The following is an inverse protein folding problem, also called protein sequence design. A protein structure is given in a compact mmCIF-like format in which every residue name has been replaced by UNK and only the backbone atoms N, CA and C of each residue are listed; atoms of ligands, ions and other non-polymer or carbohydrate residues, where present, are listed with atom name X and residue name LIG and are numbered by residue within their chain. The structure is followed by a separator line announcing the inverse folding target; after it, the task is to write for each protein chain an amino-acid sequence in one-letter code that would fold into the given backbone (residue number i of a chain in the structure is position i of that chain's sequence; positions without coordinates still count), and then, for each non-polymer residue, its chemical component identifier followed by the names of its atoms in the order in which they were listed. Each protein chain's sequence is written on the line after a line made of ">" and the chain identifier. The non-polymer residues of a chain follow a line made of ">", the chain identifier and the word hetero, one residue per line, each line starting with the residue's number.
data_IF_840231849993
#
_entry.id   IF_840231849993
#
_cell.length_a   1.000
_cell.length_b   1.000
_cell.length_c   1.000
_cell.angle_alpha   90.00
_cell.angle_beta   90.00
_cell.angle_gamma   90.00
#
_symmetry.space_group_name_H-M   'P 1'
#
loop_
_entity.id
_entity.type
_entity.pdbx_description
1 polymer ?
#
# COMPACT_ATOMS: atom_id res chain seq x y z
N UNK A 1 -25.92 -16.62 -28.32
CA UNK A 1 -25.84 -18.32 -27.23
C UNK A 1 -24.63 -18.83 -27.80
N UNK A 2 -23.49 -18.54 -28.95
CA UNK A 2 -22.65 -19.36 -28.71
C UNK A 2 -21.52 -19.25 -27.84
N UNK A 3 -21.10 -18.34 -27.53
CA UNK A 3 -20.21 -17.49 -26.06
C UNK A 3 -20.68 -17.94 -25.10
N UNK A 4 -21.80 -18.04 -24.61
CA UNK A 4 -22.32 -18.79 -23.47
C UNK A 4 -21.99 -20.07 -23.41
N UNK A 5 -22.38 -20.94 -24.45
CA UNK A 5 -21.62 -22.47 -24.71
C UNK A 5 -19.94 -22.32 -24.87
N UNK A 6 -19.53 -21.85 -24.94
CA UNK A 6 -17.91 -21.63 -24.98
C UNK A 6 -17.60 -21.07 -23.46
N UNK A 7 -18.00 -20.64 -23.02
CA UNK A 7 -18.05 -19.97 -21.85
C UNK A 7 -18.11 -21.21 -20.32
N UNK A 8 -19.13 -21.72 -20.95
CA UNK A 8 -20.07 -23.25 -19.98
C UNK A 8 -18.51 -24.13 -20.46
N UNK A 9 -18.24 -24.08 -21.71
CA UNK A 9 -17.12 -25.34 -21.76
C UNK A 9 -15.71 -24.86 -21.16
N UNK A 10 -15.67 -23.93 -21.32
CA UNK A 10 -14.09 -22.84 -20.04
C UNK A 10 -14.50 -23.58 -18.83
N UNK A 11 -15.64 -23.27 -18.38
CA UNK A 11 -15.57 -24.47 -16.67
C UNK A 11 -15.62 -25.96 -16.69
N UNK A 12 -15.96 -26.35 -18.07
CA UNK A 12 -15.38 -27.72 -18.09
C UNK A 12 -14.18 -28.27 -18.18
N UNK A 13 -13.35 -27.34 -19.30
CA UNK A 13 -11.96 -27.10 -18.36
C UNK A 13 -11.09 -26.53 -17.41
N UNK A 14 -12.12 -26.06 -16.66
CA UNK A 14 -11.33 -25.67 -15.25
C UNK A 14 -11.00 -24.34 -15.41
N UNK A 15 -10.89 -23.61 -16.96
CA UNK A 15 -10.41 -22.21 -17.25
C UNK A 15 -10.60 -21.22 -16.56
N UNK A 16 -12.49 -21.46 -16.31
CA UNK A 16 -12.95 -20.43 -15.47
C UNK A 16 -13.66 -21.19 -14.61
N UNK A 17 -13.84 -20.07 -13.76
CA UNK A 17 -14.52 -21.06 -12.26
C UNK A 17 -16.22 -21.01 -13.07
N UNK A 18 -17.20 -21.72 -11.99
CA UNK A 18 -18.89 -21.10 -12.32
C UNK A 18 -19.19 -19.56 -12.10
N UNK A 19 -18.59 -19.14 -11.16
CA UNK A 19 -18.76 -17.56 -10.27
C UNK A 19 -18.53 -16.69 -11.61
N UNK A 20 -17.26 -17.02 -12.48
CA UNK A 20 -16.71 -15.96 -13.50
C UNK A 20 -17.83 -16.15 -14.63
N UNK A 21 -18.10 -17.19 -14.99
CA UNK A 21 -19.19 -17.44 -16.32
C UNK A 21 -20.53 -16.28 -15.60
N UNK A 22 -21.00 -17.11 -14.59
CA UNK A 22 -22.05 -16.43 -14.43
C UNK A 22 -22.61 -15.34 -14.08
N UNK A 23 -21.40 -14.64 -13.26
CA UNK A 23 -21.45 -12.92 -13.21
C UNK A 23 -21.38 -12.23 -14.75
N UNK A 24 -20.58 -12.89 -15.70
CA UNK A 24 -20.69 -12.50 -16.88
C UNK A 24 -21.54 -12.21 -17.69
N UNK A 25 -22.90 -13.30 -17.92
CA UNK A 25 -23.77 -13.86 -18.46
C UNK A 25 -24.81 -12.89 -17.59
N UNK A 26 -24.74 -12.52 -16.13
CA UNK A 26 -26.32 -11.55 -15.33
C UNK A 26 -25.28 -10.39 -15.71
N UNK A 27 -24.15 -9.70 -16.30
CA UNK A 27 -23.99 -9.18 -15.89
C UNK A 27 -23.62 -8.31 -17.36
N UNK A 28 -23.67 -8.71 -18.23
CA UNK A 28 -23.75 -8.58 -19.62
C UNK A 28 -24.28 -9.26 -20.90
N UNK A 29 -24.75 -10.59 -20.28
CA UNK A 29 -25.53 -11.58 -21.35
C UNK A 29 -25.92 -10.81 -22.15
N UNK A 30 -26.93 -9.56 -22.50
CA UNK A 30 -27.71 -9.26 -23.55
C UNK A 30 -26.78 -8.35 -24.47
N UNK A 31 -25.98 -8.09 -24.14
CA UNK A 31 -25.03 -7.14 -24.72
C UNK A 31 -23.76 -7.62 -25.74
N UNK A 32 -22.46 -6.62 -26.04
CA UNK A 32 -21.78 -6.94 -27.39
C UNK A 32 -20.85 -8.49 -26.55
N UNK A 33 -20.58 -9.21 -27.90
CA UNK A 33 -19.67 -10.60 -27.25
C UNK A 33 -18.93 -10.16 -25.66
N UNK A 34 -18.08 -9.20 -26.64
CA UNK A 34 -16.66 -8.95 -25.77
C UNK A 34 -16.46 -7.90 -24.73
N UNK A 35 -18.03 -7.90 -24.03
CA UNK A 35 -18.09 -6.82 -22.35
C UNK A 35 -18.38 -8.23 -21.95
N UNK A 36 -19.13 -9.44 -22.29
CA UNK A 36 -19.21 -10.61 -21.66
C UNK A 36 -18.14 -11.54 -21.39
N UNK A 37 -17.08 -11.36 -22.44
CA UNK A 37 -15.98 -11.78 -22.01
C UNK A 37 -14.80 -10.89 -21.44
N UNK A 38 -14.85 -9.62 -21.74
CA UNK A 38 -14.22 -9.36 -20.32
C UNK A 38 -14.89 -9.29 -19.56
N UNK A 39 -15.93 -9.15 -19.00
CA UNK A 39 -16.31 -9.54 -18.11
C UNK A 39 -16.16 -10.80 -16.66
N UNK A 40 -16.07 -11.77 -18.08
CA UNK A 40 -15.54 -13.09 -17.46
C UNK A 40 -14.31 -13.47 -17.08
N UNK A 41 -13.37 -12.16 -17.78
CA UNK A 41 -12.10 -12.48 -17.88
C UNK A 41 -11.89 -11.62 -16.56
N UNK A 42 -12.17 -10.94 -16.01
CA UNK A 42 -12.32 -9.68 -15.21
C UNK A 42 -12.72 -10.33 -13.92
N UNK A 43 -13.41 -10.93 -13.96
CA UNK A 43 -13.94 -12.00 -12.71
C UNK A 43 -13.05 -13.28 -12.09
N UNK A 44 -12.43 -13.30 -13.35
CA UNK A 44 -11.32 -14.56 -13.41
C UNK A 44 -10.14 -14.07 -12.58
N UNK A 45 -9.56 -12.98 -12.69
CA UNK A 45 -8.45 -12.21 -12.43
C UNK A 45 -8.47 -11.71 -11.38
N UNK A 46 -9.70 -11.56 -11.05
CA UNK A 46 -9.69 -10.90 -9.72
C UNK A 46 -10.17 -12.36 -8.29
N UNK A 47 -10.59 -13.35 -9.20
CA UNK A 47 -10.72 -14.14 -8.09
C UNK A 47 -9.09 -15.05 -8.26
N UNK A 48 -7.98 -14.56 -8.82
CA UNK A 48 -6.71 -14.84 -8.47
C UNK A 48 -5.92 -14.04 -7.99
N UNK A 49 -6.73 -12.72 -8.12
CA UNK A 49 -5.91 -12.12 -6.64
C UNK A 49 -5.44 -10.60 -7.61
N UNK A 50 -5.86 -10.67 -8.51
CA UNK A 50 -5.64 -9.06 -9.42
C UNK A 50 -6.92 -8.17 -8.90
N UNK A 51 -6.08 -6.93 -9.10
CA UNK A 51 -7.08 -5.79 -8.77
C UNK A 51 -7.99 -5.46 -10.08
N UNK A 52 -7.26 -5.27 -11.52
CA UNK A 52 -8.28 -4.96 -12.26
C UNK A 52 -7.76 -6.00 -13.30
N UNK A 53 -8.22 -5.69 -14.65
CA UNK A 53 -8.02 -5.90 -15.69
C UNK A 53 -7.10 -5.04 -16.80
N UNK A 54 -6.02 -5.01 -16.96
CA UNK A 54 -5.37 -4.34 -17.96
C UNK A 54 -5.96 -4.49 -19.57
N UNK A 55 -6.37 -3.26 -20.32
CA UNK A 55 -7.14 -3.48 -21.46
C UNK A 55 -5.69 -3.92 -22.61
N UNK A 56 -4.60 -3.81 -21.95
CA UNK A 56 -3.38 -4.32 -22.95
C UNK A 56 -3.36 -5.67 -23.29
N UNK A 57 -3.66 -6.53 -22.25
CA UNK A 57 -4.19 -7.97 -22.27
C UNK A 57 -5.33 -8.59 -22.78
N UNK A 58 -6.33 -7.40 -22.80
CA UNK A 58 -7.17 -7.78 -24.10
C UNK A 58 -7.41 -8.07 -25.27
N UNK A 59 -5.93 -6.63 -25.29
CA UNK A 59 -5.77 -6.32 -27.12
C UNK A 59 -4.08 -7.59 -27.58
N UNK A 60 -3.79 -7.98 -26.65
CA UNK A 60 -2.73 -8.68 -27.13
C UNK A 60 -3.56 -10.54 -27.46
N UNK A 61 -4.09 -10.49 -28.15
CA UNK A 61 -5.08 -11.58 -28.76
C UNK A 61 -4.53 -12.85 -28.58
N UNK A 62 -3.65 -13.56 -28.83
CA UNK A 62 -3.00 -14.80 -28.97
C UNK A 62 -2.03 -15.20 -27.91
N UNK A 63 -1.57 -14.35 -26.99
CA UNK A 63 -0.40 -15.26 -26.05
C UNK A 63 -1.22 -15.42 -24.53
N UNK A 64 -2.06 -14.37 -24.29
CA UNK A 64 -2.54 -13.69 -22.86
C UNK A 64 -3.05 -15.12 -22.27
N UNK A 65 -4.43 -15.22 -23.04
CA UNK A 65 -5.02 -16.71 -22.56
C UNK A 65 -5.95 -17.13 -23.43
N UNK A 66 -5.85 -19.02 -23.58
CA UNK A 66 -6.56 -19.58 -24.47
C UNK A 66 -7.92 -19.41 -24.59
N UNK A 67 -8.69 -18.88 -23.95
CA UNK A 67 -9.86 -18.47 -24.15
C UNK A 67 -10.38 -17.26 -25.01
N UNK A 68 -9.24 -16.14 -25.05
CA UNK A 68 -9.14 -14.83 -26.10
C UNK A 68 -9.29 -15.47 -27.42
N UNK A 69 -8.39 -16.53 -27.80
CA UNK A 69 -8.07 -16.97 -29.45
C UNK A 69 -9.64 -17.69 -29.67
N UNK A 70 -9.96 -18.34 -29.13
CA UNK A 70 -11.55 -19.32 -29.21
C UNK A 70 -12.31 -18.25 -29.65
N UNK A 71 -12.64 -17.10 -28.82
CA UNK A 71 -13.83 -16.34 -29.02
C UNK A 71 -13.73 -15.16 -30.25
N UNK A 72 -12.53 -14.69 -29.97
CA UNK A 72 -11.81 -13.57 -31.23
C UNK A 72 -12.68 -14.12 -32.76
N UNK A 73 -13.02 -15.01 -33.01
CA UNK A 73 -13.93 -15.61 -34.04
C UNK A 73 -15.30 -14.63 -33.99
N UNK A 74 -15.72 -14.70 -32.88
CA UNK A 74 -17.01 -13.87 -32.67
C UNK A 74 -16.88 -12.57 -32.46
N UNK A 75 -15.86 -12.21 -31.95
CA UNK A 75 -15.90 -10.57 -31.30
C UNK A 75 -15.04 -9.55 -32.59
N UNK A 76 -14.55 -10.42 -33.91
CA UNK A 76 -13.34 -9.53 -34.48
C UNK A 76 -12.41 -9.19 -33.69
N UNK A 77 -11.34 -8.27 -34.79
CA UNK A 77 -10.15 -7.15 -34.42
C UNK A 77 -11.40 -5.96 -33.97
N UNK A 78 -11.67 -5.70 -32.76
CA UNK A 78 -12.01 -5.30 -31.68
C UNK A 78 -10.19 -4.11 -31.82
N UNK A 79 -10.38 -2.86 -32.68
CA UNK A 79 -9.53 -1.56 -32.53
C UNK A 79 -9.88 -0.79 -31.23
N UNK A 80 -10.69 -1.12 -30.91
CA UNK A 80 -11.74 -0.17 -29.82
C UNK A 80 -11.88 -0.49 -28.66
N UNK A 81 -11.41 -1.06 -27.51
CA UNK A 81 -11.91 -2.08 -26.27
C UNK A 81 -12.20 -0.97 -25.55
N UNK A 82 -11.77 0.35 -25.33
CA UNK A 82 -12.70 1.60 -24.78
C UNK A 82 -14.05 1.89 -24.71
N UNK A 83 -14.12 1.93 -26.13
CA UNK A 83 -15.21 2.22 -26.43
C UNK A 83 -16.12 1.25 -27.12
N UNK A 84 -15.94 -0.05 -27.31
CA UNK A 84 -17.16 -1.10 -27.10
C UNK A 84 -17.38 -1.31 -25.56
N UNK A 85 -16.67 -1.28 -24.54
CA UNK A 85 -16.45 -1.37 -22.85
C UNK A 85 -17.72 -0.40 -22.41
N UNK A 86 -17.19 0.98 -23.36
CA UNK A 86 -18.10 2.11 -22.28
C UNK A 86 -19.43 2.41 -23.45
N UNK A 87 -19.55 1.73 -24.30
CA UNK A 87 -20.75 1.98 -24.77
C UNK A 87 -22.19 0.63 -23.86
N UNK A 88 -21.65 -0.13 -23.41
CA UNK A 88 -22.32 -0.98 -22.16
C UNK A 88 -22.73 -0.05 -20.93
N UNK A 89 -23.83 -0.94 -20.75
CA UNK A 89 -24.56 -0.07 -19.47
C UNK A 89 -24.05 -0.61 -18.43
N UNK A 90 -23.50 -1.96 -18.51
CA UNK A 90 -22.54 -2.95 -17.47
C UNK A 90 -21.20 -1.90 -16.77
N UNK A 91 -20.78 -1.19 -17.81
CA UNK A 91 -19.17 -0.32 -17.66
C UNK A 91 -19.23 1.34 -17.44
N UNK A 92 -19.05 2.31 -16.45
CA UNK A 92 -18.61 3.31 -16.63
C UNK A 92 -17.81 3.79 -16.04
N UNK A 93 -17.46 5.01 -16.16
CA UNK A 93 -16.08 5.62 -15.42
C UNK A 93 -15.87 6.05 -14.29
N UNK A 94 -16.85 5.58 -13.64
CA UNK A 94 -16.96 5.79 -12.18
C UNK A 94 -17.84 7.26 -12.05
N UNK A 95 -19.08 7.93 -12.96
CA UNK A 95 -20.03 8.56 -12.71
C UNK A 95 -21.15 7.66 -12.77
N UNK A 96 -21.80 6.55 -13.03
CA UNK A 96 -22.77 5.82 -12.30
C UNK A 96 -22.33 4.60 -11.20
N UNK A 97 -23.57 4.04 -10.98
CA UNK A 97 -23.54 3.17 -9.81
C UNK A 97 -23.46 1.50 -10.74
N UNK A 98 -22.18 1.36 -11.83
CA UNK A 98 -21.91 0.17 -12.30
C UNK A 98 -21.11 -1.10 -11.53
N UNK A 99 -21.54 -2.20 -12.00
CA UNK A 99 -20.98 -2.86 -10.96
C UNK A 99 -19.23 -3.49 -12.15
N UNK A 100 -18.87 -2.78 -13.23
CA UNK A 100 -17.32 -2.96 -13.50
C UNK A 100 -17.43 -0.98 -14.00
N UNK A 101 -15.69 -0.58 -13.73
CA UNK A 101 -15.46 0.67 -13.37
C UNK A 101 -14.07 0.89 -14.99
N UNK A 102 -14.46 1.48 -15.62
CA UNK A 102 -13.11 1.68 -16.83
C UNK A 102 -12.32 2.76 -16.32
N UNK A 103 -11.23 2.72 -15.84
CA UNK A 103 -10.46 3.99 -15.49
C UNK A 103 -9.27 3.74 -15.79
N UNK A 104 -8.70 4.84 -17.00
CA UNK A 104 -8.10 4.76 -17.91
C UNK A 104 -7.98 3.69 -18.75
N UNK A 105 -6.60 2.73 -18.88
CA UNK A 105 -6.68 1.88 -19.17
C UNK A 105 -6.97 0.94 -18.52
N UNK A 106 -7.77 0.53 -17.79
CA UNK A 106 -7.81 -0.95 -16.80
C UNK A 106 -9.57 -1.25 -16.07
N UNK A 107 -10.10 -2.00 -16.76
CA UNK A 107 -11.21 -2.64 -16.23
C UNK A 107 -10.99 -3.16 -14.82
N UNK A 108 -11.73 -2.82 -13.98
CA UNK A 108 -12.20 -3.07 -12.50
C UNK A 108 -13.99 -3.27 -12.23
N UNK A 109 -13.62 -4.41 -11.35
CA UNK A 109 -15.03 -4.63 -10.42
C UNK A 109 -15.31 -3.24 -9.44
N UNK A 110 -16.51 -2.86 -9.45
CA UNK A 110 -16.72 -1.46 -8.76
C UNK A 110 -15.73 -1.48 -7.25
N UNK A 111 -16.02 -2.49 -6.96
CA UNK A 111 -15.68 -3.02 -5.79
C UNK A 111 -14.09 -2.89 -5.01
N UNK A 112 -13.34 -3.34 -6.53
CA UNK A 112 -11.81 -3.14 -6.06
C UNK A 112 -11.53 -1.68 -6.27
N UNK A 113 -12.16 -1.20 -7.72
CA UNK A 113 -11.78 0.47 -7.66
C UNK A 113 -11.75 1.50 -6.87
N UNK A 114 -13.10 1.12 -5.75
CA UNK A 114 -13.25 1.66 -4.85
C UNK A 114 -12.65 1.95 -3.60
N UNK A 115 -12.28 0.52 -3.41
CA UNK A 115 -11.21 0.09 -2.51
C UNK A 115 -9.77 0.82 -2.92
N UNK A 116 -9.05 0.96 -3.90
CA UNK A 116 -7.94 1.47 -4.70
C UNK A 116 -7.99 3.06 -4.40
N UNK A 117 -8.75 3.17 -4.59
CA UNK A 117 -9.41 4.99 -4.51
C UNK A 117 -9.10 5.47 -2.91
N UNK A 118 -9.96 4.39 -1.83
CA UNK A 118 -9.58 4.22 -0.79
C UNK A 118 -8.03 4.63 -0.20
N UNK A 119 -7.86 3.91 -0.41
CA UNK A 119 -6.28 3.24 -0.01
C UNK A 119 -5.62 4.97 -0.68
N UNK A 120 -5.35 4.77 -1.92
CA UNK A 120 -4.42 6.10 -2.52
C UNK A 120 -4.85 7.12 -1.93
N UNK A 121 -6.26 7.73 -1.78
CA UNK A 121 -6.61 8.72 -0.81
C UNK A 121 -5.81 8.69 0.48
N UNK A 122 -5.74 7.49 1.00
CA UNK A 122 -5.11 7.72 2.60
C UNK A 122 -3.76 8.40 2.13
N UNK A 123 -2.63 7.28 1.68
CA UNK A 123 -1.53 7.84 1.35
C UNK A 123 -1.42 9.27 1.05
N UNK A 124 -2.07 10.21 0.01
CA UNK A 124 -1.59 10.93 -0.41
C UNK A 124 -2.45 12.23 -0.21
N UNK A 125 -3.67 12.53 0.51
CA UNK A 125 -4.62 13.46 1.05
C UNK A 125 -4.72 13.50 2.29
N UNK A 126 -4.71 12.05 2.91
CA UNK A 126 -5.23 12.27 4.26
C UNK A 126 -3.53 12.45 5.46
N UNK A 127 -2.78 12.31 4.57
CA UNK A 127 -0.98 12.36 4.97
C UNK A 127 -0.72 13.39 5.54
N UNK A 128 -0.87 13.90 6.64
CA UNK A 128 -0.26 15.72 6.81
C UNK A 128 1.16 15.36 7.64
N UNK A 129 2.04 16.55 7.96
CA UNK A 129 2.63 16.48 8.70
C UNK A 129 2.51 16.89 10.02
N UNK A 130 2.70 16.05 11.04
CA UNK A 130 2.62 16.28 12.39
C UNK A 130 3.42 17.70 13.41
N UNK A 131 3.08 18.66 13.44
CA UNK A 131 4.12 19.47 14.33
C UNK A 131 4.58 19.08 15.29
N UNK A 132 5.48 18.80 15.49
CA UNK A 132 6.45 18.54 16.67
C UNK A 132 7.78 19.60 17.12
N UNK A 133 8.47 19.70 18.66
CA UNK A 133 9.61 20.61 18.43
C UNK A 133 10.57 19.78 18.02
N UNK A 134 11.13 19.54 17.02
CA UNK A 134 12.18 19.59 16.66
C UNK A 134 13.53 19.37 17.48
N UNK A 135 13.95 20.51 18.03
CA UNK A 135 14.44 20.04 19.20
C UNK A 135 14.27 19.31 20.49
N UNK A 136 13.11 19.14 20.92
CA UNK A 136 12.59 18.03 21.44
C UNK A 136 13.15 16.32 21.31
N UNK A 137 12.91 16.49 19.86
CA UNK A 137 12.65 15.55 19.03
C UNK A 137 13.78 14.88 18.96
N UNK A 138 14.98 15.87 18.80
CA UNK A 138 16.22 15.09 18.44
C UNK A 138 16.82 14.86 19.77
N UNK A 139 16.60 15.28 20.48
CA UNK A 139 17.08 15.14 21.99
C UNK A 139 17.24 13.68 22.68
N UNK A 140 15.42 13.70 22.73
CA UNK A 140 14.54 11.73 22.79
C UNK A 140 15.24 10.98 21.67
N UNK A 141 15.55 11.35 20.68
CA UNK A 141 16.22 10.23 19.64
C UNK A 141 17.64 10.07 20.04
N UNK A 142 18.17 11.04 20.05
CA UNK A 142 19.78 10.79 20.36
C UNK A 142 19.76 9.66 21.81
N UNK A 143 19.23 9.79 22.63
CA UNK A 143 19.09 9.27 23.78
C UNK A 143 18.53 7.98 23.41
N UNK A 144 18.06 7.91 22.82
CA UNK A 144 17.56 6.29 21.95
C UNK A 144 17.89 5.48 21.31
N UNK A 145 18.83 5.94 20.62
CA UNK A 145 19.94 5.58 19.16
C UNK A 145 21.03 5.71 19.52
N UNK A 146 22.12 5.09 19.96
CA UNK A 146 23.56 5.30 20.24
C UNK A 146 24.11 6.23 19.10
N UNK A 147 24.99 7.02 19.38
CA UNK A 147 25.50 7.85 18.12
C UNK A 147 26.81 7.63 17.59
N UNK A 148 26.54 7.09 16.01
CA UNK A 148 27.15 6.34 15.34
C UNK A 148 27.64 7.23 14.57
N UNK A 149 28.84 7.08 14.11
CA UNK A 149 29.32 7.88 12.46
C UNK A 149 28.89 7.20 11.43
N UNK A 150 28.39 6.75 11.09
CA UNK A 150 27.33 5.91 10.25
C UNK A 150 25.92 6.33 10.54
N UNK A 151 25.00 6.82 9.54
CA UNK A 151 23.57 6.94 9.00
C UNK A 151 22.83 6.13 9.85
N UNK A 152 22.48 5.98 10.93
CA UNK A 152 21.21 4.96 11.43
C UNK A 152 19.85 5.07 10.92
N UNK A 153 19.73 4.33 9.96
CA UNK A 153 18.31 4.43 9.16
C UNK A 153 17.08 3.67 10.22
N UNK A 154 17.10 3.10 11.33
CA UNK A 154 16.48 3.10 11.80
C UNK A 154 16.08 4.29 12.81
N UNK A 155 16.79 5.04 13.46
CA UNK A 155 16.63 6.34 13.91
C UNK A 155 16.11 7.48 12.80
N UNK A 156 16.26 7.66 11.65
CA UNK A 156 15.55 8.56 10.53
C UNK A 156 14.38 7.74 10.55
N UNK A 157 13.94 6.27 10.54
CA UNK A 157 12.83 5.72 10.09
C UNK A 157 11.52 6.24 11.30
N UNK A 158 12.28 6.02 13.25
CA UNK A 158 11.38 6.91 13.93
C UNK A 158 11.72 8.47 13.99
N UNK A 159 12.08 8.95 13.38
CA UNK A 159 11.74 10.40 13.24
C UNK A 159 10.75 10.54 12.03
N UNK A 160 10.76 9.81 11.14
CA UNK A 160 9.61 10.12 9.73
C UNK A 160 8.25 9.59 10.51
N UNK A 161 8.53 8.84 11.32
CA UNK A 161 7.06 8.20 11.87
C UNK A 161 6.87 9.09 12.95
N UNK A 162 7.56 9.87 13.65
CA UNK A 162 6.86 10.82 15.13
C UNK A 162 6.22 12.10 13.62
N UNK A 163 6.83 12.61 12.80
CA UNK A 163 6.42 13.73 12.01
C UNK A 163 5.26 13.42 10.89
N UNK A 164 4.85 12.32 10.71
CA UNK A 164 3.77 11.76 9.97
C UNK A 164 3.02 11.40 10.69
N UNK A 165 1.64 11.44 9.84
CA UNK A 165 0.79 11.03 10.21
C UNK A 165 0.46 9.16 10.18
N UNK A 166 1.20 8.97 8.79
CA UNK A 166 0.86 8.04 8.02
C UNK A 166 2.28 7.38 7.89
N UNK A 167 3.25 6.63 8.24
CA UNK A 167 4.55 6.01 7.79
C UNK A 167 4.04 4.58 7.80
N UNK A 168 5.52 3.89 6.74
CA UNK A 168 5.45 2.84 6.43
C UNK A 168 6.77 2.91 6.98
N UNK A 169 7.00 1.38 7.66
CA UNK A 169 9.12 1.16 7.85
C UNK A 169 9.09 -0.20 7.41
N UNK A 170 9.96 -0.50 5.93
CA UNK A 170 9.94 -1.72 5.39
C UNK A 170 11.57 -1.98 5.68
N UNK A 171 11.68 -3.23 5.49
CA UNK A 171 12.82 -4.05 6.05
C UNK A 171 12.66 -5.30 6.52
N UNK A 172 14.14 -6.34 5.65
CA UNK A 172 14.01 -7.54 5.61
C UNK A 172 13.60 -8.42 7.18
N UNK A 173 14.05 -9.64 6.97
CA UNK A 173 14.16 -10.11 8.49
C UNK A 173 15.50 -9.60 9.19
N UNK A 174 15.40 -9.79 10.31
CA UNK A 174 16.58 -9.53 10.91
C UNK A 174 17.25 -7.83 11.42
N UNK A 175 16.22 -6.75 10.43
CA UNK A 175 16.77 -5.63 10.30
C UNK A 175 16.31 -4.89 11.47
N UNK A 176 15.96 -5.54 12.92
CA UNK A 176 15.33 -5.05 14.22
C UNK A 176 14.39 -3.66 13.51
N UNK A 177 13.10 -4.45 12.94
CA UNK A 177 12.50 -3.58 12.45
C UNK A 177 11.44 -3.28 14.31
N UNK A 178 11.18 -4.73 14.78
CA UNK A 178 10.20 -4.42 15.77
C UNK A 178 11.25 -3.48 17.08
N UNK A 179 12.55 -3.55 16.90
CA UNK A 179 13.27 -2.48 18.19
C UNK A 179 13.06 -1.44 17.83
N UNK A 180 12.99 -0.65 16.70
CA UNK A 180 12.98 0.68 15.69
C UNK A 180 11.50 0.58 16.17
N UNK A 181 10.38 0.18 15.99
CA UNK A 181 8.89 0.72 16.59
C UNK A 181 9.33 0.70 18.26
N UNK A 182 9.69 -0.47 19.33
CA UNK A 182 9.74 -0.38 20.51
C UNK A 182 10.08 0.99 20.92
N UNK A 183 11.64 2.02 20.49
CA UNK A 183 11.95 2.86 20.22
C UNK A 183 11.42 4.32 19.99
N UNK A 184 10.88 4.04 19.09
CA UNK A 184 9.47 4.93 18.21
C UNK A 184 8.60 5.26 19.80
N UNK A 185 8.01 4.13 19.81
CA UNK A 185 6.61 4.40 21.04
C UNK A 185 7.50 4.81 22.36
N UNK A 186 8.61 4.26 22.86
CA UNK A 186 9.11 4.92 23.52
C UNK A 186 9.01 7.01 23.60
N UNK A 187 9.90 7.08 22.56
CA UNK A 187 9.77 8.50 22.08
C UNK A 187 8.72 9.11 21.88
N UNK A 188 7.18 8.52 21.43
CA UNK A 188 6.05 8.78 21.64
C UNK A 188 5.48 9.78 22.94
N UNK A 189 5.86 8.07 23.72
CA UNK A 189 5.40 8.09 25.48
C UNK A 189 6.18 9.53 26.11
N UNK A 190 7.58 9.61 25.73
CA UNK A 190 7.99 10.54 25.97
C UNK A 190 7.98 11.64 26.16
N UNK A 191 7.00 12.07 24.70
CA UNK A 191 6.99 13.49 24.41
C UNK A 191 5.75 13.77 24.42
N UNK A 192 4.82 13.09 24.87
CA UNK A 192 3.72 13.01 25.17
C UNK A 192 3.29 13.49 26.60
N UNK A 193 3.56 14.78 27.32
CA UNK A 193 3.49 14.92 28.53
C UNK A 193 1.85 15.37 28.82
N UNK A 194 1.49 14.30 29.37
CA UNK A 194 0.20 13.91 30.02
C UNK A 194 -1.22 13.50 29.23
N UNK A 195 -0.23 13.46 27.85
CA UNK A 195 -1.48 13.24 27.39
C UNK A 195 -2.39 11.81 27.19
N UNK A 196 -3.53 11.39 27.20
CA UNK A 196 -3.64 9.80 27.03
C UNK A 196 -3.54 9.40 26.05
N UNK A 197 -2.33 8.69 25.29
CA UNK A 197 -1.49 8.27 23.87
C UNK A 197 -2.35 6.79 24.40
N UNK A 198 -3.49 6.64 23.65
CA UNK A 198 -3.70 4.81 23.04
C UNK A 198 -3.42 4.45 22.14
N UNK A 199 -2.57 3.39 22.17
CA UNK A 199 -1.37 2.87 21.21
C UNK A 199 -2.23 1.42 21.37
N UNK A 200 -2.76 1.06 19.82
CA UNK A 200 -3.09 -0.48 19.84
C UNK A 200 -2.08 -1.29 18.78
N UNK A 201 -1.72 -2.21 18.87
CA UNK A 201 -1.03 -3.59 18.47
C UNK A 201 -2.02 -4.50 17.40
N UNK A 202 -1.51 -4.54 16.14
CA UNK A 202 -2.38 -4.88 15.39
C UNK A 202 -1.40 -6.19 14.54
N UNK A 203 -1.66 -6.90 13.69
CA UNK A 203 -1.46 -7.78 12.42
C UNK A 203 -2.58 -8.51 11.84
N UNK A 204 -2.20 -9.24 10.80
CA UNK A 204 -3.18 -9.68 9.52
C UNK A 204 -3.42 -10.95 10.62
N UNK A 205 -2.37 -11.74 11.17
CA UNK A 205 -2.40 -13.21 11.52
C UNK A 205 -2.31 -13.40 13.03
N UNK A 206 -3.20 -14.23 13.87
CA UNK A 206 -2.87 -14.43 15.29
C UNK A 206 -1.50 -14.94 15.48
N UNK A 207 -0.48 -15.59 14.77
CA UNK A 207 0.87 -15.81 14.64
C UNK A 207 1.67 -14.98 14.61
N UNK A 208 1.17 -13.75 13.91
CA UNK A 208 2.02 -12.70 13.82
C UNK A 208 2.09 -11.79 15.08
N UNK A 209 0.53 -11.41 15.45
CA UNK A 209 0.09 -10.99 16.44
C UNK A 209 0.96 -10.91 17.88
N UNK A 210 0.68 -12.60 18.19
CA UNK A 210 1.54 -12.92 19.35
C UNK A 210 3.14 -12.88 19.61
N UNK A 211 3.82 -13.40 18.11
CA UNK A 211 5.27 -12.76 17.73
C UNK A 211 5.22 -11.48 18.07
N UNK A 212 4.51 -10.56 17.65
CA UNK A 212 4.57 -8.72 18.04
C UNK A 212 4.69 -8.67 19.54
N UNK A 213 3.58 -9.45 20.18
CA UNK A 213 3.24 -8.85 21.54
C UNK A 213 4.89 -9.26 21.97
N UNK A 214 5.19 -10.76 21.56
CA UNK A 214 6.74 -10.56 22.73
C UNK A 214 8.10 -10.06 22.71
N UNK A 215 8.16 -9.77 21.26
CA UNK A 215 9.47 -9.12 20.57
C UNK A 215 9.49 -7.92 21.10
N UNK A 216 8.51 -6.99 21.07
CA UNK A 216 7.90 -5.80 21.49
C UNK A 216 8.30 -5.60 23.00
N UNK A 217 6.96 -6.88 23.58
CA UNK A 217 8.06 -6.98 25.13
C UNK A 217 9.25 -7.04 25.28
N UNK A 218 9.55 -8.12 25.07
CA UNK A 218 11.34 -8.02 25.52
C UNK A 218 12.23 -6.55 25.03
N UNK A 219 12.04 -6.01 23.92
CA UNK A 219 12.21 -4.93 23.72
C UNK A 219 12.13 -3.72 24.18
N UNK A 220 11.18 -3.95 25.04
CA UNK A 220 10.31 -2.13 25.76
C UNK A 220 11.19 -2.52 27.22
N UNK A 221 11.47 -3.74 27.43
CA UNK A 221 11.61 -3.95 28.75
C UNK A 221 13.20 -3.48 29.00
N UNK A 222 14.19 -3.38 27.96
CA UNK A 222 15.65 -2.97 28.28
C UNK A 222 15.77 -1.36 27.70
N UNK A 223 14.43 -0.60 27.47
CA UNK A 223 14.20 0.43 27.29
C UNK A 223 14.06 1.66 28.52
N UNK A 224 15.26 2.40 28.69
CA UNK A 224 14.68 3.41 29.97
C UNK A 224 13.97 4.32 30.24
N UNK A 225 12.59 3.50 30.39
CA UNK A 225 11.07 4.16 30.24
C UNK A 225 10.43 3.94 32.05
N UNK A 226 9.53 4.73 32.67
CA UNK A 226 9.37 4.30 34.10
C UNK A 226 7.78 3.77 33.93
N UNK A 227 7.71 3.62 34.84
CA UNK A 227 6.53 2.59 35.29
C UNK A 227 5.52 3.00 34.36
N UNK A 228 4.91 4.11 35.16
CA UNK A 228 3.97 5.17 34.63
C UNK A 228 4.04 4.84 32.76
N UNK A 229 4.84 5.09 32.14
CA UNK A 229 5.49 5.31 30.84
C UNK A 229 4.75 3.74 30.28
N UNK A 230 5.43 2.50 30.82
CA UNK A 230 5.49 1.27 30.38
C UNK A 230 3.75 1.08 30.36
N UNK A 231 3.23 1.41 31.43
CA UNK A 231 1.59 1.11 31.25
C UNK A 231 0.76 1.71 30.17
N UNK A 232 1.48 2.39 29.56
CA UNK A 232 0.77 3.32 28.43
C UNK A 232 1.02 2.43 26.88
N UNK A 233 2.04 1.44 27.17
CA UNK A 233 1.91 0.70 26.18
C UNK A 233 1.60 -0.40 25.91
N UNK A 234 0.47 -0.94 25.31
CA UNK A 234 -0.20 -2.45 24.87
C UNK A 234 0.64 -3.40 25.26
N UNK A 235 0.43 -4.43 26.20
CA UNK A 235 0.76 -5.95 26.18
C UNK A 235 -0.03 -6.68 25.41
N UNK A 236 -0.66 -6.25 24.65
CA UNK A 236 -1.17 -7.49 23.65
C UNK A 236 -1.56 -6.75 22.31
N UNK A 237 -1.08 -7.38 21.18
CA UNK A 237 -1.61 -7.45 19.75
C UNK A 237 -3.01 -8.33 19.57
N UNK A 238 -3.01 -7.48 18.60
CA UNK A 238 -4.75 -8.45 17.89
C UNK A 238 -4.46 -8.78 16.92
N UNK A 239 -5.26 -9.73 16.20
CA UNK A 239 -6.11 -9.23 14.28
C UNK A 239 -6.19 -8.34 14.17
N UNK A 240 -6.51 -8.08 12.68
CA UNK A 240 -6.97 -6.61 12.00
C UNK A 240 -8.49 -7.13 12.14
N UNK A 241 -8.79 -8.28 11.88
CA UNK A 241 -10.14 -8.79 11.80
C UNK A 241 -10.74 -8.79 13.59
N UNK A 242 -10.20 -8.85 14.77
CA UNK A 242 -10.28 -8.66 15.69
C UNK A 242 -10.07 -6.98 16.34
N UNK A 243 -9.87 -6.69 15.73
CA UNK A 243 -9.47 -4.99 16.24
C UNK A 243 -10.95 -4.50 15.62
N UNK A 244 -10.78 -4.54 14.56
CA UNK A 244 -12.48 -4.26 13.53
C UNK A 244 -13.44 -4.90 13.94
N UNK A 245 -13.16 -5.46 14.95
CA UNK A 245 -14.42 -6.22 15.41
C UNK A 245 -15.84 -6.95 14.26
N UNK A 246 -14.77 -7.95 13.42
CA UNK A 246 -15.27 -8.85 12.60
C UNK A 246 -16.34 -10.00 13.19
N UNK A 247 -17.59 -9.74 12.89
CA UNK A 247 -18.93 -10.77 13.36
C UNK A 247 -19.06 -12.45 12.57
N UNK A 248 -18.93 -13.14 13.66
CA UNK A 248 -18.95 -14.74 12.77
C UNK A 248 -20.27 -14.62 12.07
N UNK A 249 -20.15 -15.10 10.99
CA UNK A 249 -20.95 -15.08 9.81
C UNK A 249 -21.50 -13.95 9.09
N UNK A 250 -20.83 -12.67 8.87
CA UNK A 250 -21.19 -11.70 8.23
C UNK A 250 -19.92 -11.29 8.13
N UNK A 251 -20.13 -10.56 6.92
CA UNK A 251 -18.80 -9.66 6.25
C UNK A 251 -18.61 -8.39 6.88
N UNK A 252 -20.05 -8.11 8.05
CA UNK A 252 -20.20 -6.71 8.76
C UNK A 252 -18.88 -6.66 9.88
N UNK A 253 -18.41 -5.56 10.05
CA UNK A 253 -17.47 -5.10 10.95
C UNK A 253 -18.00 -4.09 11.70
N UNK A 254 -17.47 -4.39 13.07
CA UNK A 254 -17.98 -3.06 14.18
C UNK A 254 -18.04 -1.94 13.73
N UNK A 255 -16.39 -1.71 13.83
CA UNK A 255 -15.78 -0.28 12.93
C UNK A 255 -15.59 -0.03 11.58
N UNK A 256 -16.24 1.50 11.52
CA UNK A 256 -16.28 1.55 10.03
C UNK A 256 -16.38 3.41 9.92
N UNK A 257 -16.62 3.96 8.96
CA UNK A 257 -16.18 5.69 8.94
C UNK A 257 -17.52 5.96 10.00
N UNK A 258 -18.53 5.23 10.01
CA UNK A 258 -19.30 5.73 11.17
C UNK A 258 -19.20 5.39 12.49
N UNK A 259 -18.36 4.56 13.05
CA UNK A 259 -18.00 4.10 13.93
C UNK A 259 -16.46 3.93 14.14
N UNK A 260 -15.53 5.08 14.17
CA UNK A 260 -14.25 4.93 13.91
C UNK A 260 -13.54 3.93 15.04
N UNK A 261 -12.27 3.51 15.20
CA UNK A 261 -11.73 2.84 16.46
C UNK A 261 -11.27 3.69 17.48
N UNK A 262 -11.21 3.77 18.71
CA UNK A 262 -11.03 4.28 19.79
C UNK A 262 -9.22 4.55 20.18
N UNK A 263 -8.68 4.64 19.29
CA UNK A 263 -6.92 4.87 19.52
C UNK A 263 -6.66 6.19 18.77
N UNK A 264 -5.13 6.03 19.19
CA UNK A 264 -4.21 6.95 18.94
C UNK A 264 -2.74 7.36 18.01
N UNK A 265 -3.11 6.12 18.46
CA UNK A 265 -1.72 5.57 17.39
C UNK A 265 -1.95 3.94 17.02
N UNK A 266 -2.00 3.43 16.17
CA UNK A 266 -1.90 2.49 15.45
C UNK A 266 -0.48 1.48 14.80
N UNK A 267 -0.02 0.75 15.51
CA UNK A 267 0.71 -0.04 14.63
C UNK A 267 0.23 -1.54 14.50
N UNK A 268 0.96 -1.72 12.79
CA UNK A 268 0.52 -2.40 12.23
C UNK A 268 1.19 -3.63 11.27
N UNK A 269 2.01 -5.08 12.10
CA UNK A 269 2.73 -5.59 11.93
C UNK A 269 2.63 -6.38 10.97
N UNK A 270 3.78 -7.18 9.38
CA UNK A 270 3.31 -8.03 8.93
C UNK A 270 2.49 -7.17 7.06
N UNK A 271 2.38 -6.17 7.21
CA UNK A 271 1.78 -4.93 6.45
C UNK A 271 1.79 -5.84 5.23
N UNK A 272 2.59 -6.19 4.80
CA UNK A 272 3.13 -7.42 3.66
C UNK A 272 1.97 -8.30 3.55
N UNK A 273 1.21 -8.65 4.28
CA UNK A 273 0.22 -9.97 3.85
C UNK A 273 -0.98 -8.93 3.86
N UNK A 274 -1.05 -7.39 3.81
CA UNK A 274 -2.41 -6.96 4.03
C UNK A 274 -3.22 -6.86 2.39
N UNK A 275 -4.45 -7.39 2.15
CA UNK A 275 -4.66 -7.19 1.12
C UNK A 275 -5.55 -6.00 1.01
N UNK A 276 -6.29 -6.08 -0.41
CA UNK A 276 -7.30 -4.37 -0.61
C UNK A 276 -8.23 -4.56 0.30
N UNK A 277 -9.20 -5.04 0.11
CA UNK A 277 -10.43 -5.04 0.85
C UNK A 277 -10.35 -4.87 2.30
N UNK A 278 -8.92 -5.85 3.33
CA UNK A 278 -8.93 -5.22 4.47
C UNK A 278 -8.13 -3.89 4.27
N UNK A 279 -6.94 -3.65 3.49
CA UNK A 279 -6.34 -2.15 3.86
C UNK A 279 -7.69 -0.94 3.50
N UNK A 280 -8.51 -1.09 2.93
CA UNK A 280 -9.71 0.02 2.66
C UNK A 280 -10.40 -0.10 3.81
N UNK A 281 -10.76 -1.26 4.36
CA UNK A 281 -12.20 -1.41 5.88
C UNK A 281 -11.03 -0.56 6.97
N UNK A 282 -9.79 -1.24 7.30
CA UNK A 282 -8.80 -0.29 8.08
C UNK A 282 -8.90 1.00 7.98
N UNK A 283 -8.91 1.62 6.85
CA UNK A 283 -8.59 3.06 6.54
C UNK A 283 -10.25 3.57 6.74
N UNK A 284 -11.04 3.11 6.40
CA UNK A 284 -12.24 3.60 7.16
C UNK A 284 -12.52 3.80 8.36
N UNK A 285 -12.13 2.74 9.37
CA UNK A 285 -11.83 2.60 10.85
C UNK A 285 -11.58 3.26 11.34
N UNK A 286 -10.21 4.28 10.61
CA UNK A 286 -9.44 4.86 11.59
C UNK A 286 -10.18 6.44 11.58
N UNK A 287 -10.27 6.85 12.75
CA UNK A 287 -10.30 8.12 13.29
C UNK A 287 -9.16 9.26 12.51
N UNK A 288 -9.88 10.77 12.42
CA UNK A 288 -8.59 11.67 11.94
C UNK A 288 -7.18 11.78 12.88
N UNK A 289 -7.49 11.76 13.88
CA UNK A 289 -5.99 11.92 14.48
C UNK A 289 -5.25 10.61 14.52
N UNK A 290 -5.82 10.22 14.65
CA UNK A 290 -4.74 8.51 14.50
C UNK A 290 -3.86 8.91 13.61
N UNK A 291 -2.81 8.76 14.01
CA UNK A 291 -1.33 8.20 13.68
C UNK A 291 -1.33 6.28 13.37
N UNK A 292 -0.58 5.84 12.00
CA UNK A 292 -0.64 4.69 11.44
C UNK A 292 0.61 4.49 11.15
N UNK A 293 1.31 3.46 11.57
CA UNK A 293 2.86 2.75 11.53
C UNK A 293 2.42 1.32 10.69
N UNK A 294 2.82 1.42 9.67
CA UNK A 294 2.64 0.21 9.14
C UNK A 294 4.26 -0.52 8.86
N UNK A 295 4.38 -1.90 9.32
CA UNK A 295 5.80 -2.50 9.52
C UNK A 295 5.93 -3.35 8.51
N UNK A 296 6.73 -4.08 7.01
CA UNK A 296 6.32 -5.05 6.44
C UNK A 296 7.99 -5.23 5.63
N UNK A 297 7.76 -5.90 5.47
CA UNK A 297 9.03 -6.52 4.00
C UNK A 297 8.38 -6.30 2.69
N UNK A 298 9.07 -5.47 1.97
CA UNK A 298 8.74 -5.24 0.74
C UNK A 298 9.33 -6.56 -0.16
N UNK A 299 10.20 -7.06 -0.06
CA UNK A 299 10.49 -9.07 -0.26
C UNK A 299 9.79 -10.16 0.35
N UNK A 300 9.09 -9.92 0.90
CA UNK A 300 8.19 -11.28 1.56
C UNK A 300 7.18 -11.42 0.60
N UNK A 301 6.76 -12.89 0.29
CA UNK A 301 5.19 -12.61 -0.10
C UNK A 301 4.28 -12.04 0.24
N UNK A 302 3.58 -11.44 -0.38
CA UNK A 302 2.09 -10.63 -1.09
C UNK A 302 0.85 -11.65 -0.19
N UNK A 303 -0.17 -11.06 0.36
CA UNK A 303 -1.26 -11.36 0.56
C UNK A 303 -1.60 -12.54 -0.13
N UNK A 304 -2.65 -13.62 -0.01
CA UNK A 304 -3.22 -14.46 -0.72
C UNK A 304 -4.39 -14.16 -1.11
N UNK A 305 -4.78 -13.50 -0.74
CA UNK A 305 -5.88 -12.24 -1.20
C UNK A 305 -5.73 -11.63 -2.04
N UNK A 306 -6.78 -11.16 -3.21
CA UNK A 306 -7.00 -10.00 -4.33
C UNK A 306 -6.38 -9.14 -3.58
N UNK A 307 -5.42 -8.39 -4.59
CA UNK A 307 -4.71 -7.27 -4.25
C UNK A 307 -3.58 -6.84 -2.96
N UNK A 308 -2.57 -7.94 -3.47
CA UNK A 308 -1.76 -7.85 -2.28
C UNK A 308 -0.98 -6.72 -2.29
N UNK A 309 -1.29 -5.20 -1.42
CA UNK A 309 -1.52 -3.94 -1.60
C UNK A 309 0.39 -3.62 -1.31
N UNK A 310 0.81 -3.97 -0.09
CA UNK A 310 2.09 -3.99 0.15
C UNK A 310 3.47 -3.58 -0.97
N UNK A 311 2.89 -4.57 -1.66
CA UNK A 311 4.13 -4.91 -2.62
C UNK A 311 4.15 -3.46 -4.06
N UNK A 312 3.04 -2.78 -3.74
CA UNK A 312 2.56 -1.66 -4.78
C UNK A 312 2.94 -0.58 -3.73
N UNK A 313 2.44 -0.08 -2.81
CA UNK A 313 2.36 0.52 -1.91
C UNK A 313 4.37 1.28 -1.56
N UNK A 314 4.99 0.22 -0.53
CA UNK A 314 6.30 -0.17 -0.93
C UNK A 314 6.95 0.03 -1.73
N UNK A 315 6.88 0.01 -3.28
CA UNK A 315 7.51 0.33 -4.55
C UNK A 315 6.98 1.94 -4.57
N UNK A 316 5.91 2.29 -4.34
CA UNK A 316 6.02 3.88 -4.59
C UNK A 316 6.79 4.69 -3.72
N UNK A 317 7.18 4.41 -2.24
CA UNK A 317 7.94 5.16 -1.30
C UNK A 317 9.45 4.67 -1.89
N UNK A 318 10.15 4.04 -2.84
CA UNK A 318 11.03 3.69 -3.70
C UNK A 318 10.79 5.40 -4.86
N UNK A 319 10.31 4.89 -5.75
CA UNK A 319 10.21 6.43 -6.52
C UNK A 319 10.08 7.81 -5.73
N UNK A 320 9.48 8.20 -4.99
CA UNK A 320 9.64 9.60 -4.04
C UNK A 320 10.87 9.40 -3.86
N UNK A 321 11.59 8.28 -3.18
CA UNK A 321 13.34 8.24 -2.32
C UNK A 321 14.27 8.24 -3.48
N UNK A 322 14.28 8.10 -4.35
CA UNK A 322 14.89 7.46 -5.55
C UNK A 322 15.50 9.11 -6.10
N UNK A 323 14.21 8.99 -7.09
CA UNK A 323 14.33 10.94 -7.51
C UNK A 323 14.88 11.95 -6.92
N UNK A 324 15.15 12.47 -5.31
CA UNK A 324 15.67 13.07 -4.72
C UNK A 324 16.72 12.85 -3.99
N UNK A 325 17.06 11.75 -3.67
CA UNK A 325 18.30 11.39 -2.77
C UNK A 325 19.20 11.45 -4.39
N UNK A 326 18.80 11.59 -5.45
CA UNK A 326 19.91 12.06 -6.93
C UNK A 326 19.90 13.61 -7.08
N UNK A 327 18.95 14.37 -6.41
CA UNK A 327 19.01 15.67 -6.56
C UNK A 327 19.95 16.01 -5.55
N UNK A 328 19.84 15.79 -4.27
CA UNK A 328 20.36 16.00 -3.20
C UNK A 328 22.06 15.66 -3.12
N UNK A 329 22.68 14.97 -4.10
CA UNK A 329 24.12 14.55 -3.96
C UNK A 329 24.84 15.36 -5.23
N UNK A 330 23.82 16.27 -6.32
CA UNK A 330 24.96 16.87 -7.44
C UNK A 330 25.51 17.88 -6.71
N UNK A 331 26.74 18.49 -6.33
CA UNK A 331 27.39 19.83 -6.04
C UNK A 331 26.64 20.65 -7.02
N UNK A 332 26.34 22.32 -6.48
CA UNK A 332 26.23 23.24 -7.66
C UNK A 332 27.01 23.86 -8.37
N UNK A 333 27.46 23.45 -9.32
CA UNK A 333 28.09 24.15 -9.98
C UNK A 333 27.64 24.80 -11.07
N UNK A 334 27.46 26.22 -10.90
CA UNK A 334 27.35 27.15 -11.87
C UNK A 334 28.53 27.01 -12.72
N UNK A 335 28.52 27.12 -13.84
CA UNK A 335 29.05 27.93 -15.54
C UNK A 335 28.90 27.34 -16.24
N UNK A 336 28.25 28.03 -17.36
CA UNK A 336 27.70 28.04 -18.66
C UNK A 336 29.30 27.33 -19.54
N UNK A 337 28.61 26.25 -20.74
CA UNK A 337 29.04 25.99 -21.87
C UNK A 337 28.78 24.86 -22.58
N UNK A 338 28.36 24.78 -23.05
CA UNK A 338 28.19 24.38 -24.89
C UNK A 338 28.90 22.47 -24.88
N UNK A 339 28.15 21.75 -25.11
CA UNK A 339 28.61 20.41 -25.74
C UNK A 339 27.06 19.45 -26.05
N UNK A 340 26.69 18.81 -26.90
CA UNK A 340 26.25 18.08 -27.71
C UNK A 340 26.94 16.52 -27.37
N UNK A 341 26.50 15.51 -26.57
CA UNK A 341 26.33 14.14 -27.33
C UNK A 341 25.60 13.12 -26.45
N UNK A 342 25.30 11.90 -27.17
CA UNK A 342 24.46 10.70 -27.41
C UNK A 342 25.16 9.99 -26.04
N UNK A 343 24.01 8.67 -25.66
CA UNK A 343 24.38 7.25 -25.14
C UNK A 343 25.52 6.92 -24.63
N UNK A 344 25.24 6.06 -23.68
CA UNK A 344 25.51 4.47 -23.75
C UNK A 344 25.33 4.20 -22.03
N UNK A 345 24.93 2.86 -22.05
CA UNK A 345 24.80 1.73 -21.30
C UNK A 345 25.51 1.62 -20.28
N UNK A 346 25.72 0.95 -18.74
CA UNK A 346 26.59 -0.39 -18.57
C UNK A 346 27.25 0.20 -16.97
N UNK A 347 27.33 -0.35 -15.69
CA UNK A 347 27.79 -1.32 -15.26
C UNK A 347 28.86 -0.49 -13.81
N UNK A 348 28.69 -0.88 -12.69
CA UNK A 348 29.14 -0.81 -11.35
C UNK A 348 30.29 0.22 -11.30
N UNK A 349 29.98 0.66 -9.77
CA UNK A 349 31.53 1.26 -9.58
C UNK A 349 31.43 1.58 -7.90
N UNK A 350 31.69 1.04 -6.49
CA UNK A 350 31.82 1.54 -5.65
C UNK A 350 33.02 2.59 -5.60
N UNK A 351 32.70 4.41 -5.02
CA UNK A 351 33.76 4.68 -4.92
C UNK A 351 32.98 5.73 -3.57
N UNK A 352 34.05 5.73 -2.14
CA UNK A 352 33.89 6.42 -1.25
C UNK A 352 33.76 7.86 -1.59
N UNK A 353 33.60 8.55 -0.89
CA UNK A 353 33.38 10.30 -0.88
C UNK A 353 33.82 10.38 0.53
N UNK A 354 34.47 11.98 0.15
CA UNK A 354 35.64 12.18 1.85
C UNK A 354 34.71 12.87 2.70
N UNK A 355 35.07 12.91 4.02
CA UNK A 355 34.30 13.51 5.07
C UNK A 355 34.66 15.45 4.99
N UNK A 356 33.37 15.90 5.74
CA UNK A 356 33.29 16.95 6.13
C UNK A 356 32.44 18.41 5.25
N UNK A 357 31.68 19.31 4.84
CA UNK A 357 31.07 20.29 5.21
C UNK A 357 29.90 20.70 6.42
N UNK A 358 29.70 20.93 7.02
CA UNK A 358 29.09 21.41 8.13
C UNK A 358 27.51 22.35 7.10
N UNK A 359 26.37 21.69 7.30
CA UNK A 359 25.59 22.58 6.32
C UNK A 359 24.53 21.89 7.43
N UNK A 360 23.40 23.61 7.47
CA UNK A 360 22.31 23.49 8.63
C UNK A 360 21.22 22.49 8.25
N UNK A 361 20.52 22.07 9.50
CA UNK A 361 19.26 20.86 9.37
C UNK A 361 17.93 21.36 8.67
N UNK A 362 18.32 22.84 8.35
CA UNK A 362 17.25 23.88 7.59
C UNK A 362 17.30 23.42 5.83
N UNK A 363 18.12 22.95 5.54
CA UNK A 363 18.67 22.76 3.61
C UNK A 363 18.46 21.52 3.50
N UNK A 364 18.48 20.49 4.26
CA UNK A 364 18.41 19.29 3.69
C UNK A 364 16.51 18.16 3.62
N UNK A 365 15.71 18.56 4.46
CA UNK A 365 14.79 18.13 4.82
C UNK A 365 12.98 18.95 4.30
N UNK A 366 13.43 20.05 4.02
CA UNK A 366 11.96 20.81 3.79
C UNK A 366 11.45 20.79 2.65
N UNK A 367 11.98 20.51 1.54
CA UNK A 367 11.48 20.06 0.48
C UNK A 367 11.36 18.67 -0.14
N UNK A 368 10.15 18.06 1.08
CA UNK A 368 9.30 16.60 1.05
C UNK A 368 8.01 16.64 0.66
N UNK A 369 7.41 17.40 -0.14
CA UNK A 369 6.20 17.32 -1.24
C UNK A 369 6.54 16.28 -1.90
N UNK A 370 5.44 15.33 -1.86
CA UNK A 370 5.22 14.27 -2.88
C UNK A 370 4.17 14.85 -3.79
N UNK A 371 4.95 15.95 -4.82
CA UNK A 371 3.91 15.90 -6.39
C UNK A 371 3.97 14.96 -7.23
N UNK A 372 3.55 13.99 -7.10
CA UNK A 372 2.90 13.12 -8.46
C UNK A 372 2.22 13.57 -9.05
N UNK A 373 2.46 14.25 -9.78
CA UNK A 373 1.42 14.62 -10.95
C UNK A 373 1.18 13.40 -12.20
N UNK A 374 -0.57 13.08 -12.11
CA UNK A 374 -1.48 13.00 -12.68
C UNK A 374 -0.98 10.88 -12.73
N UNK A 375 -0.18 10.32 -12.56
CA UNK A 375 0.09 8.83 -12.44
C UNK A 375 -0.63 8.02 -11.71
N UNK A 376 -1.66 6.97 -12.47
CA UNK A 376 -2.29 6.49 -11.30
C UNK A 376 -1.98 5.34 -10.67
N UNK A 377 -2.44 5.21 -9.24
CA UNK A 377 -1.93 4.37 -8.26
C UNK A 377 -1.87 2.71 -8.79
#
# INVERSE_FOLDING_TARGET
>A
MKLQKQLLEAVEHKQLRPLDVQFALTVAGDEHPAVTLAAALLSHDAGEGHVCLPLSRLENNEASHPLLATCVSEIGELQNWEECLLASQAVSRGDEPTPMILCGDRLYLNRMWCNERTVARFFNEVNHAIEVDEALLAQTLDKLFPVSDEINWQKVAAAVALTRRISVISGGPGTGKTTTVAKLLAALIQMADGERCRIRLAAPTGKAAARLTESLGKALRQLPLTDEQKKRIPEDASTLHRLLGAQPGSQRLRHHAGNPLHLDVLVVDEASMIDLPMMSRLIDALPDHARVIFLGDRDQLASVEAGGCAGRYLRLCQRGLYRRACQAAKPPDGDSRSGRNRHRSGIFARQSLPAAKKLSFRQRFWHWSVSCGDQPW
#
